data_IF_698060620783
#
_entry.id   IF_698060620783
#
_cell.length_a   1.000
_cell.length_b   1.000
_cell.length_c   1.000
_cell.angle_alpha   90.00
_cell.angle_beta   90.00
_cell.angle_gamma   90.00
#
_symmetry.space_group_name_H-M   'P 1'
#
loop_
_entity.id
_entity.type
_entity.pdbx_description
1 polymer ?
#
# COMPACT_ATOMS: atom_id res chain seq x y z
N UNK A 1 32.91 14.96 13.74
CA UNK A 1 32.05 14.11 14.48
C UNK A 1 33.24 13.00 15.03
N UNK A 2 32.70 13.06 16.91
CA UNK A 2 33.79 12.46 17.47
C UNK A 2 33.70 10.38 17.03
N UNK A 3 34.88 10.10 16.82
CA UNK A 3 35.15 8.70 16.43
C UNK A 3 34.34 7.81 17.58
N UNK A 4 34.28 7.78 18.65
CA UNK A 4 33.54 7.43 19.80
C UNK A 4 31.73 7.45 19.14
N UNK A 5 31.56 8.95 18.61
CA UNK A 5 30.19 8.84 18.02
C UNK A 5 29.51 7.48 16.80
N UNK A 6 30.64 7.58 16.12
CA UNK A 6 30.77 6.82 14.68
C UNK A 6 30.88 5.11 15.51
N UNK A 7 31.61 4.71 16.51
CA UNK A 7 31.50 3.40 17.18
C UNK A 7 30.22 3.11 18.00
N UNK A 8 29.38 3.77 18.31
CA UNK A 8 28.10 4.04 18.91
C UNK A 8 27.30 3.55 17.58
N UNK A 9 27.20 4.33 16.63
CA UNK A 9 26.53 4.13 15.80
C UNK A 9 26.69 2.69 14.85
N UNK A 10 28.06 2.04 14.79
CA UNK A 10 28.19 1.10 14.34
C UNK A 10 28.08 -0.15 15.34
N UNK A 11 28.10 0.18 16.56
CA UNK A 11 27.55 -1.38 17.68
C UNK A 11 26.04 -1.12 17.75
N UNK A 12 25.56 0.03 17.35
CA UNK A 12 23.83 -0.08 17.67
C UNK A 12 23.53 -0.76 16.39
N UNK A 13 24.09 -0.71 15.27
CA UNK A 13 24.12 -1.42 14.39
C UNK A 13 24.96 -3.07 14.07
N UNK A 14 25.40 -3.43 14.38
CA UNK A 14 25.85 -4.52 14.53
C UNK A 14 24.89 -5.20 15.55
N UNK A 15 24.74 -4.51 16.74
CA UNK A 15 23.84 -5.30 17.97
C UNK A 15 22.15 -5.42 17.45
N UNK A 16 21.77 -4.52 16.51
CA UNK A 16 20.38 -4.56 15.80
C UNK A 16 20.52 -5.45 14.96
N UNK A 17 21.56 -5.55 14.24
CA UNK A 17 22.00 -6.85 13.10
C UNK A 17 22.24 -8.15 13.91
N UNK A 18 23.12 -8.45 15.36
CA UNK A 18 22.78 -9.48 15.84
C UNK A 18 21.60 -9.70 16.62
N UNK A 19 20.88 -8.72 17.15
CA UNK A 19 19.72 -9.34 17.99
C UNK A 19 18.67 -10.13 16.78
N UNK A 20 19.17 -9.23 15.71
CA UNK A 20 17.91 -10.13 14.34
C UNK A 20 17.78 -11.34 14.05
N UNK A 21 19.46 -11.47 13.53
CA UNK A 21 20.30 -12.73 13.41
C UNK A 21 20.36 -13.75 14.38
N UNK A 22 20.44 -13.60 16.45
CA UNK A 22 20.57 -14.60 17.15
C UNK A 22 19.28 -14.72 17.42
N UNK A 23 17.95 -13.80 17.33
CA UNK A 23 16.37 -14.07 17.41
C UNK A 23 15.82 -15.13 16.37
N UNK A 24 16.47 -15.25 15.44
CA UNK A 24 15.54 -15.70 14.37
C UNK A 24 13.99 -15.52 14.54
N UNK A 25 14.13 -14.19 14.13
CA UNK A 25 12.88 -13.28 14.31
C UNK A 25 12.77 -13.39 12.15
N UNK A 26 12.19 -14.41 12.06
CA UNK A 26 11.19 -14.96 11.24
C UNK A 26 10.19 -15.24 11.44
N UNK A 27 9.34 -13.64 11.33
CA UNK A 27 7.71 -13.57 11.47
C UNK A 27 7.14 -14.66 10.92
N UNK A 28 7.75 -15.28 9.63
CA UNK A 28 7.28 -16.16 8.62
C UNK A 28 7.79 -17.63 8.59
N UNK A 29 8.49 -18.04 9.90
CA UNK A 29 8.62 -19.64 10.11
C UNK A 29 6.91 -20.39 10.83
N UNK A 30 5.69 -19.46 10.85
CA UNK A 30 4.87 -19.84 11.12
C UNK A 30 4.15 -20.97 10.14
N UNK A 31 4.58 -21.91 10.33
CA UNK A 31 3.85 -23.31 9.11
C UNK A 31 2.52 -22.81 8.71
N UNK A 32 2.45 -23.07 7.56
CA UNK A 32 1.72 -22.44 6.48
C UNK A 32 0.94 -23.50 6.81
N UNK A 33 -0.03 -23.68 7.65
CA UNK A 33 -1.29 -24.42 7.57
C UNK A 33 -2.60 -23.64 6.87
N UNK A 34 -2.85 -24.56 5.25
CA UNK A 34 -4.20 -23.63 4.42
C UNK A 34 -5.21 -24.01 5.37
N UNK A 35 -5.39 -24.78 6.24
CA UNK A 35 -6.69 -25.21 6.71
C UNK A 35 -6.98 -24.72 7.84
N UNK A 36 -5.79 -23.97 8.46
CA UNK A 36 -6.34 -22.58 9.44
C UNK A 36 -6.64 -21.23 8.80
N UNK A 37 -6.16 -21.06 7.68
CA UNK A 37 -7.08 -19.91 6.53
C UNK A 37 -8.00 -20.24 6.11
N UNK A 38 -8.73 -21.50 5.99
CA UNK A 38 -10.12 -21.37 5.92
C UNK A 38 -11.03 -21.29 6.86
N UNK A 39 -10.35 -21.47 8.28
CA UNK A 39 -11.23 -21.29 9.47
C UNK A 39 -11.32 -19.80 10.25
N UNK A 40 -10.41 -19.20 9.42
CA UNK A 40 -10.03 -17.61 9.49
C UNK A 40 -11.19 -17.04 9.19
N UNK A 41 -11.85 -17.01 7.78
CA UNK A 41 -13.16 -16.41 6.92
C UNK A 41 -14.42 -16.95 7.47
N UNK A 42 -14.65 -18.69 8.37
CA UNK A 42 -15.70 -19.55 8.24
C UNK A 42 -16.18 -19.14 9.77
N UNK A 43 -14.81 -19.04 10.79
CA UNK A 43 -15.14 -19.26 12.22
C UNK A 43 -14.94 -18.06 13.12
N UNK A 44 -14.67 -17.01 12.95
CA UNK A 44 -14.75 -16.10 13.91
C UNK A 44 -13.57 -16.10 14.95
N UNK A 45 -12.59 -16.80 15.13
CA UNK A 45 -11.82 -17.23 16.15
C UNK A 45 -11.09 -15.51 16.38
N UNK A 46 -10.65 -15.84 17.31
CA UNK A 46 -9.70 -14.45 17.79
C UNK A 46 -8.01 -14.64 17.74
N UNK A 47 -7.46 -14.56 16.76
CA UNK A 47 -5.79 -14.86 16.26
C UNK A 47 -5.66 -13.71 17.47
N UNK A 48 -4.59 -14.50 17.77
CA UNK A 48 -2.85 -13.57 18.44
C UNK A 48 -2.69 -12.46 17.77
N UNK A 49 -2.15 -11.13 18.33
CA UNK A 49 -2.13 -9.86 17.49
C UNK A 49 -1.03 -10.08 16.63
N UNK A 50 0.23 -10.77 16.84
CA UNK A 50 1.10 -11.00 16.10
C UNK A 50 0.70 -11.95 14.80
N UNK A 51 -0.02 -13.30 14.46
CA UNK A 51 -0.41 -13.73 13.00
C UNK A 51 -1.03 -12.80 12.70
N UNK A 52 -2.26 -11.96 13.11
CA UNK A 52 -2.89 -11.14 12.26
C UNK A 52 -1.89 -10.20 11.74
N UNK A 53 -0.78 -9.73 12.24
CA UNK A 53 -0.15 -8.50 11.46
C UNK A 53 1.03 -9.37 10.38
N UNK A 54 1.80 -10.48 10.73
CA UNK A 54 2.01 -11.28 9.45
C UNK A 54 1.14 -11.80 8.67
N UNK A 55 0.20 -12.32 8.55
CA UNK A 55 -0.64 -12.63 7.62
C UNK A 55 -0.71 -11.33 6.98
N UNK A 56 -0.88 -9.77 7.63
CA UNK A 56 -1.27 -8.29 6.59
C UNK A 56 -0.57 -8.68 6.52
N UNK A 57 1.09 -8.57 6.37
CA UNK A 57 2.52 -8.13 6.07
C UNK A 57 2.56 -8.94 4.58
N UNK A 58 2.18 -10.41 4.63
CA UNK A 58 2.21 -11.08 3.87
C UNK A 58 1.39 -10.91 2.76
N UNK A 59 0.29 -10.00 2.52
CA UNK A 59 -1.08 -9.90 1.97
C UNK A 59 -0.46 -8.33 0.97
N UNK A 60 0.25 -7.28 1.85
CA UNK A 60 1.10 -6.30 1.55
C UNK A 60 1.48 -6.65 0.70
N UNK A 61 2.88 -7.69 1.04
CA UNK A 61 3.89 -8.07 0.48
C UNK A 61 3.16 -8.29 -1.43
N UNK A 62 2.18 -9.66 -1.07
CA UNK A 62 1.71 -9.74 -2.67
C UNK A 62 1.52 -8.95 -3.39
N UNK A 63 0.76 -7.89 -2.77
CA UNK A 63 0.02 -6.45 -3.33
C UNK A 63 1.25 -5.63 -4.03
N UNK A 64 1.83 -5.20 -3.27
CA UNK A 64 3.19 -4.60 -3.60
C UNK A 64 4.32 -4.81 -4.39
N UNK A 65 4.14 -6.61 -4.49
CA UNK A 65 5.67 -7.06 -5.66
C UNK A 65 7.16 -6.82 -4.60
N UNK A 66 7.03 -6.21 -3.03
CA UNK A 66 7.68 -6.08 -2.01
C UNK A 66 8.92 -7.30 -2.19
N UNK A 67 9.77 -7.36 -2.17
CA UNK A 67 10.49 -8.61 -1.67
C UNK A 67 11.14 -8.61 -0.06
N UNK A 68 11.42 -10.15 0.29
CA UNK A 68 11.16 -9.82 2.09
C UNK A 68 12.62 -8.84 1.86
N UNK A 69 13.67 -8.90 1.27
CA UNK A 69 14.93 -8.41 1.20
C UNK A 69 15.05 -6.97 1.48
N UNK A 70 13.73 -6.36 0.40
CA UNK A 70 13.83 -5.31 0.06
C UNK A 70 12.62 -4.40 1.72
N UNK A 71 11.92 -5.10 1.85
CA UNK A 71 11.08 -4.55 3.05
C UNK A 71 12.38 -4.30 4.33
N UNK A 72 13.06 -5.68 4.64
CA UNK A 72 14.36 -5.80 5.90
C UNK A 72 14.98 -4.53 5.68
N UNK A 73 15.54 -4.28 4.07
CA UNK A 73 16.21 -3.17 4.35
C UNK A 73 15.59 -1.61 4.40
N UNK A 74 14.51 -1.64 3.80
CA UNK A 74 13.55 -0.42 4.28
C UNK A 74 13.56 -0.51 5.96
N UNK A 75 13.25 -1.59 6.69
CA UNK A 75 13.46 -1.64 8.02
C UNK A 75 14.92 -1.32 8.66
N UNK A 76 15.91 -1.71 8.44
CA UNK A 76 16.89 -1.44 8.36
C UNK A 76 17.44 0.23 8.28
N UNK A 77 17.33 0.72 7.31
CA UNK A 77 17.68 1.99 6.86
C UNK A 77 15.98 2.87 7.92
N UNK A 78 15.07 2.45 7.96
CA UNK A 78 14.39 3.33 8.92
C UNK A 78 14.99 3.54 10.54
N UNK A 79 15.16 2.23 11.07
CA UNK A 79 15.95 2.18 12.37
C UNK A 79 17.32 2.64 11.82
N UNK A 80 18.40 2.65 11.32
CA UNK A 80 19.70 3.61 11.10
C UNK A 80 19.38 5.24 10.73
N UNK A 81 18.75 5.24 10.04
CA UNK A 81 18.11 6.94 9.94
C UNK A 81 17.62 7.43 11.28
N UNK A 82 16.68 6.48 12.03
CA UNK A 82 15.84 6.85 13.19
C UNK A 82 17.35 7.44 14.77
N UNK A 83 17.80 6.25 14.07
CA UNK A 83 19.23 6.23 15.34
C UNK A 83 19.88 7.35 15.29
N UNK A 84 20.33 7.66 14.08
CA UNK A 84 20.94 8.92 13.39
C UNK A 84 20.78 9.90 13.69
N UNK A 85 19.13 10.03 13.29
CA UNK A 85 18.44 11.67 13.58
C UNK A 85 18.32 11.65 14.99
N UNK A 86 17.93 10.66 15.79
CA UNK A 86 18.01 10.74 17.31
C UNK A 86 19.23 11.17 17.94
N UNK A 87 20.55 10.62 17.63
CA UNK A 87 22.06 11.16 17.59
C UNK A 87 22.31 12.52 16.80
N UNK A 88 21.86 12.82 16.22
CA UNK A 88 22.17 14.55 15.57
C UNK A 88 21.04 15.16 16.97
N UNK A 89 20.11 15.08 16.96
CA UNK A 89 18.92 16.02 17.86
C UNK A 89 19.06 15.60 19.32
N UNK A 90 19.98 14.51 19.83
CA UNK A 90 19.88 14.94 21.62
C UNK A 90 21.44 13.83 22.02
N UNK A 91 22.16 14.38 20.85
CA UNK A 91 23.76 14.19 21.40
C UNK A 91 24.32 13.01 22.35
N UNK A 92 22.58 12.17 22.86
CA UNK A 92 22.68 10.95 23.98
C UNK A 92 22.22 9.51 23.01
N UNK A 93 23.25 8.64 23.38
CA UNK A 93 22.75 6.89 22.95
C UNK A 93 21.65 6.58 23.31
N UNK A 94 21.58 6.95 24.69
CA UNK A 94 20.00 6.28 25.25
C UNK A 94 18.67 6.93 24.19
N UNK A 95 18.87 8.00 24.20
CA UNK A 95 17.47 8.90 24.38
C UNK A 95 17.58 8.49 21.85
N UNK A 96 18.84 8.50 21.47
CA UNK A 96 19.08 7.90 19.89
C UNK A 96 18.43 6.35 19.36
N UNK A 97 18.70 5.79 20.98
CA UNK A 97 17.61 3.95 21.06
C UNK A 97 16.11 4.40 20.52
N UNK A 98 15.46 4.88 21.56
CA UNK A 98 14.17 5.30 21.78
C UNK A 98 13.89 6.12 20.30
N UNK A 99 14.10 6.70 19.89
CA UNK A 99 13.90 7.89 18.69
C UNK A 99 14.13 6.26 17.44
N UNK A 100 15.36 5.60 17.89
CA UNK A 100 15.27 3.97 16.46
C UNK A 100 13.78 3.34 16.59
N UNK A 101 13.81 3.06 18.22
CA UNK A 101 12.64 2.30 18.21
C UNK A 101 10.98 2.93 17.68
N UNK A 102 10.79 4.33 18.04
CA UNK A 102 9.88 5.22 17.47
C UNK A 102 9.19 4.45 15.92
N UNK A 103 10.66 5.14 15.00
CA UNK A 103 10.87 4.84 13.89
C UNK A 103 10.71 3.51 12.67
N UNK A 104 10.37 2.52 14.16
CA UNK A 104 10.04 0.81 13.24
C UNK A 104 8.96 0.94 12.48
N UNK A 105 7.90 1.62 12.98
CA UNK A 105 6.78 0.93 12.19
C UNK A 105 6.78 1.87 11.14
N UNK A 106 7.37 2.47 10.94
CA UNK A 106 7.56 3.27 9.82
C UNK A 106 7.35 2.81 8.25
N UNK A 107 7.77 1.55 8.33
CA UNK A 107 8.19 1.26 7.12
C UNK A 107 6.47 0.07 6.93
N UNK A 108 5.94 -0.16 7.83
CA UNK A 108 4.58 -1.18 7.47
C UNK A 108 3.53 0.05 7.26
N UNK A 109 4.03 1.68 7.78
CA UNK A 109 2.68 2.52 7.08
C UNK A 109 3.13 2.88 5.59
N UNK A 110 4.17 2.77 5.86
CA UNK A 110 4.48 3.18 4.11
C UNK A 110 4.18 1.93 3.18
N UNK A 111 3.78 0.73 3.50
CA UNK A 111 3.41 -0.52 2.23
C UNK A 111 1.86 -0.54 2.37
N UNK A 112 1.44 -0.31 3.96
CA UNK A 112 0.05 0.12 3.59
C UNK A 112 -0.09 0.79 2.42
N UNK A 113 0.12 2.17 2.65
CA UNK A 113 -0.25 3.41 1.55
C UNK A 113 -0.21 2.88 0.73
N UNK A 114 1.28 2.30 -0.03
CA UNK A 114 1.76 1.47 -1.32
C UNK A 114 1.14 1.13 -1.40
N UNK A 115 0.56 -0.51 -1.04
CA UNK A 115 -1.04 -1.06 -1.37
C UNK A 115 -1.83 -0.88 -1.72
N UNK A 116 -2.62 0.34 -1.16
CA UNK A 116 -3.89 1.15 -1.58
C UNK A 116 -3.64 1.99 -3.22
N UNK A 117 -2.38 2.67 -3.25
CA UNK A 117 -2.46 3.12 -4.29
C UNK A 117 -2.21 2.50 -5.60
N UNK A 118 -1.60 0.70 -5.34
CA UNK A 118 -1.77 -0.28 -6.36
C UNK A 118 -3.13 -0.75 -6.63
N UNK A 119 -3.56 -1.22 -5.61
CA UNK A 119 -4.87 -1.51 -5.76
C UNK A 119 -5.99 -0.30 -6.22
N UNK A 120 -5.26 1.17 -6.56
CA UNK A 120 -6.20 2.31 -7.24
C UNK A 120 -5.93 1.92 -8.23
N UNK A 121 -4.20 1.68 -8.70
CA UNK A 121 -4.19 1.68 -10.46
C UNK A 121 -4.68 0.69 -11.04
N UNK A 122 -5.18 -0.74 -10.16
CA UNK A 122 -5.85 -1.90 -10.96
C UNK A 122 -7.38 -1.00 -11.52
N UNK A 123 -7.94 -0.49 -10.47
CA UNK A 123 -9.55 0.23 -10.22
C UNK A 123 -9.52 1.03 -11.36
N UNK A 124 -8.65 1.74 -11.59
CA UNK A 124 -8.12 2.98 -12.79
C UNK A 124 -8.03 2.53 -13.79
N UNK A 125 -7.55 1.64 -14.22
CA UNK A 125 -6.79 0.50 -15.16
C UNK A 125 -8.09 0.18 -15.76
N UNK A 126 -9.07 -0.74 -15.41
CA UNK A 126 -10.48 -1.52 -15.05
C UNK A 126 -11.25 -0.63 -16.11
N UNK A 127 -12.05 0.68 -15.01
CA UNK A 127 -12.69 1.86 -15.53
C UNK A 127 -12.39 2.39 -16.36
N UNK A 128 -11.13 2.90 -16.95
CA UNK A 128 -10.30 3.18 -18.19
C UNK A 128 -10.75 2.26 -19.43
N UNK A 129 -10.54 0.93 -19.06
CA UNK A 129 -10.20 0.10 -19.82
C UNK A 129 -11.71 -0.54 -20.46
N UNK A 130 -12.82 -0.12 -19.31
CA UNK A 130 -14.61 -0.89 -19.70
C UNK A 130 -14.78 0.97 -20.64
N UNK A 131 -14.40 1.78 -20.44
CA UNK A 131 -14.81 3.18 -20.97
C UNK A 131 -14.42 3.02 -22.25
N UNK A 132 -13.33 2.92 -22.70
CA UNK A 132 -12.70 2.81 -23.94
C UNK A 132 -13.45 1.44 -24.68
N UNK A 133 -13.33 0.54 -24.21
CA UNK A 133 -14.89 -0.35 -25.09
C UNK A 133 -15.83 -0.14 -25.01
N UNK A 134 -16.45 0.50 -24.17
CA UNK A 134 -18.37 0.73 -23.90
C UNK A 134 -18.28 2.07 -25.46
N UNK A 135 -17.49 2.86 -25.78
CA UNK A 135 -17.25 3.67 -26.52
C UNK A 135 -17.01 3.23 -28.20
N UNK A 136 -16.43 2.65 -28.05
CA UNK A 136 -15.89 1.52 -29.32
C UNK A 136 -17.47 0.82 -29.38
N UNK A 137 -17.90 0.14 -28.59
CA UNK A 137 -18.79 -0.68 -28.99
C UNK A 137 -20.12 0.19 -29.29
N UNK A 138 -20.59 1.16 -28.62
CA UNK A 138 -21.66 2.48 -29.19
C UNK A 138 -21.70 2.97 -30.81
N UNK A 139 -20.45 2.48 -31.07
CA UNK A 139 -20.29 3.29 -32.24
C UNK A 139 -19.35 2.02 -33.63
N UNK A 140 -19.92 0.65 -33.04
CA UNK A 140 -19.13 -0.08 -34.02
C UNK A 140 -20.43 -1.57 -33.91
N UNK A 141 -20.97 -1.08 -32.85
CA UNK A 141 -22.29 -2.21 -32.58
C UNK A 141 -21.76 -3.87 -32.51
N UNK A 142 -20.45 -4.02 -32.51
CA UNK A 142 -20.06 -5.37 -32.26
C UNK A 142 -18.99 -5.37 -31.37
N UNK A 143 -19.36 -6.12 -30.44
CA UNK A 143 -18.57 -6.45 -29.57
C UNK A 143 -17.33 -6.80 -29.14
N UNK A 144 -16.95 -7.92 -30.52
CA UNK A 144 -15.88 -8.75 -30.33
C UNK A 144 -14.99 -7.21 -31.37
N UNK A 145 -15.90 -7.16 -32.51
CA UNK A 145 -14.81 -5.72 -33.02
C UNK A 145 -14.29 -4.53 -32.16
N UNK A 146 -15.34 -4.05 -30.95
CA UNK A 146 -15.26 -3.18 -29.73
C UNK A 146 -13.66 -3.65 -29.04
N UNK A 147 -13.92 -4.91 -28.62
CA UNK A 147 -12.49 -5.53 -27.75
C UNK A 147 -11.58 -5.35 -28.49
N UNK A 148 -11.44 -6.10 -29.83
CA UNK A 148 -10.38 -6.04 -30.23
C UNK A 148 -9.46 -4.36 -30.58
N UNK A 149 -10.73 -3.51 -31.40
CA UNK A 149 -10.02 -2.28 -31.62
C UNK A 149 -9.14 -1.85 -29.98
N UNK A 150 -10.02 -1.94 -29.12
CA UNK A 150 -8.93 -1.84 -27.68
C UNK A 150 -7.18 -2.20 -27.83
N UNK A 151 -7.52 -3.53 -27.63
CA UNK A 151 -6.37 -4.45 -27.54
C UNK A 151 -5.46 -3.83 -28.94
N UNK A 152 -5.82 -3.63 -30.15
CA UNK A 152 -5.16 -3.46 -31.34
C UNK A 152 -4.19 -1.80 -30.60
N UNK A 153 -4.60 -0.61 -29.83
CA UNK A 153 -4.43 0.35 -29.66
C UNK A 153 -3.84 0.62 -28.48
N UNK A 154 -3.85 -0.18 -27.46
CA UNK A 154 -3.25 -0.57 -26.22
C UNK A 154 -1.78 -1.27 -26.49
N UNK A 155 -1.77 -1.97 -27.38
CA UNK A 155 -0.40 -2.62 -28.33
C UNK A 155 0.57 -1.74 -29.30
N UNK A 156 -0.77 -0.80 -29.89
CA UNK A 156 0.06 0.14 -31.30
C UNK A 156 1.35 0.44 -30.59
N UNK A 157 2.08 1.06 -29.80
CA UNK A 157 3.09 1.54 -29.19
C UNK A 157 4.08 0.85 -28.90
N UNK A 158 3.87 -0.36 -28.96
CA UNK A 158 4.36 -1.37 -27.55
C UNK A 158 5.00 -2.69 -28.84
N UNK A 159 6.38 -2.48 -28.47
CA UNK A 159 6.99 -3.50 -29.13
C UNK A 159 7.10 -4.96 -29.03
N UNK A 160 7.09 -6.13 -29.37
CA UNK A 160 6.11 -7.53 -28.95
C UNK A 160 6.73 -7.94 -27.75
N UNK A 161 7.60 -8.02 -27.25
CA UNK A 161 8.23 -8.24 -26.59
C UNK A 161 7.86 -7.89 -24.70
N UNK A 162 7.53 -6.60 -25.50
CA UNK A 162 7.29 -5.64 -23.95
C UNK A 162 5.22 -5.87 -24.12
N UNK A 163 4.80 -6.58 -25.04
CA UNK A 163 3.49 -6.46 -24.83
C UNK A 163 2.96 -7.73 -23.17
N UNK A 164 1.99 -7.53 -22.76
CA UNK A 164 1.28 -8.06 -21.31
C UNK A 164 0.42 -8.78 -22.18
N UNK A 165 0.04 -10.10 -21.40
CA UNK A 165 -1.16 -10.61 -22.02
C UNK A 165 -1.75 -9.98 -20.93
N UNK A 166 -2.93 -9.57 -21.63
CA UNK A 166 -4.12 -9.37 -20.67
C UNK A 166 -5.85 -10.33 -20.61
N UNK A 167 -6.55 -10.46 -19.77
CA UNK A 167 -7.91 -11.06 -20.18
C UNK A 167 -8.05 -11.02 -21.43
N UNK A 168 -8.52 -9.56 -22.01
CA UNK A 168 -9.10 -9.33 -22.92
C UNK A 168 -8.48 -9.86 -24.41
N UNK A 169 -7.01 -10.23 -24.19
CA UNK A 169 -6.22 -10.57 -25.79
C UNK A 169 -6.41 -11.77 -25.68
N UNK A 170 -6.62 -12.45 -24.35
CA UNK A 170 -7.47 -13.84 -24.47
C UNK A 170 -8.49 -14.23 -24.85
N UNK A 171 -9.76 -13.20 -24.39
CA UNK A 171 -10.97 -13.29 -24.80
C UNK A 171 -10.90 -13.26 -26.46
N UNK A 172 -10.54 -12.37 -27.31
CA UNK A 172 -10.56 -11.90 -28.90
C UNK A 172 -9.44 -13.62 -29.36
N UNK A 173 -8.64 -13.57 -28.95
CA UNK A 173 -7.87 -15.28 -29.58
C UNK A 173 -9.08 -15.78 -29.14
N UNK A 174 -9.61 -16.67 -28.35
CA UNK A 174 -10.26 -17.60 -27.90
C UNK A 174 -11.98 -17.48 -28.55
N UNK A 175 -12.27 -15.89 -29.32
CA UNK A 175 -13.62 -16.05 -29.84
C UNK A 175 -13.00 -15.96 -31.26
N UNK A 176 -11.69 -15.90 -31.84
CA UNK A 176 -11.20 -15.87 -32.78
C UNK A 176 -10.89 -17.17 -33.45
N UNK A 177 -10.55 -18.25 -32.73
CA UNK A 177 -9.60 -19.25 -32.67
C UNK A 177 -10.06 -20.74 -32.48
N UNK A 178 -10.59 -20.28 -31.35
CA UNK A 178 -11.01 -21.72 -30.33
C UNK A 178 -12.50 -21.93 -30.80
N UNK A 179 -13.45 -20.86 -29.74
CA UNK A 179 -15.05 -21.34 -29.96
C UNK A 179 -15.68 -19.88 -29.81
N UNK A 180 -16.46 -19.97 -30.66
CA UNK A 180 -16.95 -18.53 -31.52
C UNK A 180 -18.00 -17.73 -30.31
N UNK A 181 -18.50 -18.74 -29.55
CA UNK A 181 -19.42 -18.59 -28.26
C UNK A 181 -19.35 -17.37 -27.08
N UNK A 182 -19.86 -15.95 -27.80
CA UNK A 182 -18.81 -14.77 -27.10
C UNK A 182 -19.82 -14.88 -25.55
N UNK A 183 -20.50 -15.41 -25.06
CA UNK A 183 -21.66 -15.56 -24.07
C UNK A 183 -20.56 -16.42 -23.04
N UNK A 184 -19.83 -17.66 -23.56
CA UNK A 184 -19.05 -18.47 -22.54
C UNK A 184 -17.71 -17.40 -22.71
N UNK A 185 -17.43 -16.64 -23.68
CA UNK A 185 -15.82 -15.85 -22.99
C UNK A 185 -16.11 -14.66 -22.41
N UNK A 186 -17.09 -13.97 -22.17
CA UNK A 186 -17.69 -13.46 -21.35
C UNK A 186 -17.45 -13.44 -20.20
N UNK A 187 -18.16 -14.20 -19.69
CA UNK A 187 -18.39 -15.18 -17.98
C UNK A 187 -17.08 -15.59 -17.74
N UNK A 188 -16.52 -16.20 -19.03
CA UNK A 188 -14.76 -16.43 -18.31
C UNK A 188 -14.36 -15.21 -18.22
N UNK A 189 -14.05 -14.10 -18.93
CA UNK A 189 -13.60 -13.10 -18.66
C UNK A 189 -13.83 -12.28 -17.52
N UNK A 190 -15.14 -12.36 -17.31
CA UNK A 190 -15.63 -11.98 -15.84
C UNK A 190 -15.43 -12.58 -14.45
N UNK A 191 -15.13 -13.60 -14.60
CA UNK A 191 -14.51 -14.57 -13.31
C UNK A 191 -12.96 -14.10 -13.63
N UNK A 192 -12.25 -14.32 -14.26
CA UNK A 192 -10.68 -13.57 -14.33
C UNK A 192 -10.80 -12.53 -13.41
N UNK A 193 -11.47 -11.59 -13.78
CA UNK A 193 -11.56 -10.31 -13.49
C UNK A 193 -12.29 -9.76 -12.38
N UNK A 194 -12.08 -10.09 -11.08
CA UNK A 194 -13.10 -10.27 -9.92
C UNK A 194 -13.45 -9.28 -9.09
N UNK A 195 -13.98 -7.81 -9.70
CA UNK A 195 -14.43 -6.47 -9.70
C UNK A 195 -16.25 -6.97 -9.74
N UNK A 196 -16.87 -6.04 -8.61
CA UNK A 196 -18.48 -5.86 -8.56
C UNK A 196 -18.79 -5.49 -10.12
N UNK A 197 -18.26 -3.91 -10.15
CA UNK A 197 -19.02 -3.19 -11.42
C UNK A 197 -18.39 -3.88 -12.61
N UNK A 198 -17.41 -4.75 -12.76
CA UNK A 198 -16.80 -5.10 -14.15
C UNK A 198 -17.61 -6.48 -14.52
N UNK A 199 -18.53 -7.29 -13.43
CA UNK A 199 -19.05 -8.04 -13.87
C UNK A 199 -20.59 -8.24 -14.00
N UNK A 200 -20.90 -6.50 -13.46
CA UNK A 200 -22.56 -6.69 -13.88
C UNK A 200 -22.17 -5.84 -15.00
N UNK A 201 -21.01 -4.59 -15.59
CA UNK A 201 -20.81 -4.42 -17.24
C UNK A 201 -21.00 -5.65 -17.94
N UNK A 202 -20.37 -6.65 -17.76
CA UNK A 202 -20.23 -7.96 -18.61
C UNK A 202 -21.34 -8.53 -18.57
N UNK A 203 -22.55 -8.58 -17.42
CA UNK A 203 -23.76 -8.93 -17.87
C UNK A 203 -24.75 -8.19 -18.72
N UNK A 204 -24.04 -6.74 -18.42
CA UNK A 204 -25.26 -6.03 -19.61
C UNK A 204 -24.48 -6.22 -21.13
N UNK A 205 -23.13 -6.49 -20.89
CA UNK A 205 -23.04 -7.19 -22.71
C UNK A 205 -23.44 -8.14 -22.92
N UNK A 206 -23.90 -9.30 -22.39
CA UNK A 206 -23.95 -10.32 -22.51
C UNK A 206 -25.90 -9.94 -23.24
N UNK A 207 -26.51 -9.06 -22.23
CA UNK A 207 -27.64 -8.73 -22.31
C UNK A 207 -27.79 -8.37 -23.93
N UNK A 208 -26.48 -7.20 -24.29
CA UNK A 208 -26.58 -6.72 -25.38
C UNK A 208 -26.22 -7.35 -26.70
N UNK A 209 -25.21 -8.55 -26.35
CA UNK A 209 -25.36 -9.68 -27.45
C UNK A 209 -26.81 -10.04 -28.02
N UNK A 210 -27.90 -10.11 -27.11
CA UNK A 210 -28.66 -10.62 -27.71
C UNK A 210 -29.92 -9.39 -28.03
N UNK A 211 -29.60 -8.00 -27.46
CA UNK A 211 -30.43 -6.98 -28.03
C UNK A 211 -29.42 -5.85 -28.08
N UNK A 212 -29.25 -5.85 -29.27
CA UNK A 212 -28.07 -4.00 -29.31
C UNK A 212 -28.65 -3.06 -29.07
N UNK A 213 -30.03 -2.74 -28.78
CA UNK A 213 -30.72 -1.81 -28.95
C UNK A 213 -29.79 -1.20 -27.11
N UNK A 214 -29.99 -2.18 -26.16
CA UNK A 214 -28.91 -1.88 -24.94
C UNK A 214 -28.10 -1.44 -24.41
N UNK A 215 -27.30 -1.29 -25.52
CA UNK A 215 -26.07 -0.72 -25.90
C UNK A 215 -25.40 0.57 -24.77
N UNK A 216 -26.89 1.42 -24.69
CA UNK A 216 -26.10 2.77 -24.00
C UNK A 216 -26.44 2.52 -22.39
N UNK A 217 -26.84 0.92 -22.20
CA UNK A 217 -26.97 0.99 -20.63
C UNK A 217 -25.81 0.21 -20.13
N UNK A 218 -24.55 -0.04 -20.88
CA UNK A 218 -23.51 0.49 -20.02
C UNK A 218 -22.54 1.48 -19.53
N UNK A 219 -23.50 2.38 -20.27
CA UNK A 219 -22.87 4.01 -19.72
C UNK A 219 -22.83 4.46 -18.15
N UNK A 220 -24.24 4.10 -17.46
CA UNK A 220 -24.54 3.97 -16.32
C UNK A 220 -23.54 3.10 -15.25
N UNK A 221 -22.84 1.90 -15.41
CA UNK A 221 -22.30 0.93 -14.63
C UNK A 221 -20.82 1.47 -14.66
N UNK A 222 -20.47 1.79 -16.30
CA UNK A 222 -18.81 3.14 -16.07
C UNK A 222 -18.90 3.96 -15.16
N UNK A 223 -19.76 5.00 -15.54
CA UNK A 223 -20.30 6.28 -14.34
C UNK A 223 -20.13 5.87 -13.12
N UNK A 224 -21.00 4.60 -12.71
CA UNK A 224 -21.12 4.22 -11.58
C UNK A 224 -19.89 4.24 -10.84
N UNK A 225 -19.10 3.03 -11.34
CA UNK A 225 -17.66 2.70 -11.21
C UNK A 225 -16.90 3.75 -11.01
N UNK A 226 -16.62 5.08 -11.67
CA UNK A 226 -16.10 6.24 -11.94
C UNK A 226 -16.57 7.08 -10.64
N UNK A 227 -17.93 7.64 -10.26
CA UNK A 227 -18.19 7.81 -9.05
C UNK A 227 -17.62 6.89 -7.99
N UNK A 228 -17.97 5.55 -7.58
CA UNK A 228 -16.87 5.28 -6.90
C UNK A 228 -15.63 5.58 -6.47
N UNK A 229 -15.20 5.41 -7.63
CA UNK A 229 -13.52 5.59 -7.64
C UNK A 229 -12.89 6.92 -7.20
N UNK A 230 -13.53 8.27 -7.85
CA UNK A 230 -13.64 9.58 -7.50
C UNK A 230 -14.07 9.70 -6.14
N UNK A 231 -14.82 9.24 -5.13
CA UNK A 231 -15.23 9.22 -3.47
C UNK A 231 -13.86 8.78 -3.14
N UNK A 232 -13.19 7.52 -3.94
CA UNK A 232 -12.20 6.83 -3.01
C UNK A 232 -11.57 8.04 -3.18
N UNK A 233 -10.84 8.53 -4.18
CA UNK A 233 -9.69 9.43 -4.57
C UNK A 233 -9.79 10.73 -3.53
N UNK A 234 -11.13 11.44 -3.75
CA UNK A 234 -11.38 12.58 -2.73
C UNK A 234 -11.28 11.91 -1.29
N UNK A 235 -11.64 10.64 -0.81
CA UNK A 235 -11.53 10.48 0.56
C UNK A 235 -9.78 10.35 0.87
N UNK A 236 -8.89 9.31 -0.18
CA UNK A 236 -7.64 9.43 -0.05
C UNK A 236 -7.09 10.81 -0.53
N UNK A 237 -7.20 11.69 -0.82
CA UNK A 237 -6.77 13.23 -0.77
C UNK A 237 -6.89 13.65 0.72
N UNK A 238 -8.05 13.62 1.06
CA UNK A 238 -8.57 13.75 2.24
C UNK A 238 -6.92 13.70 3.74
N UNK A 239 -7.28 12.01 3.25
CA UNK A 239 -5.68 11.55 3.89
C UNK A 239 -4.66 12.00 3.71
N UNK A 240 -3.96 12.34 2.29
CA UNK A 240 -2.74 13.21 2.31
C UNK A 240 -2.69 13.75 2.92
N UNK A 241 -4.07 14.88 2.84
CA UNK A 241 -3.95 16.20 3.47
C UNK A 241 -3.98 16.14 5.01
N UNK A 242 -4.33 15.18 5.38
CA UNK A 242 -4.18 15.02 7.51
C UNK A 242 -2.52 14.54 7.60
N UNK A 243 -2.37 13.49 6.81
CA UNK A 243 -0.80 13.30 7.01
C UNK A 243 0.30 13.91 6.71
N UNK A 244 -0.09 15.25 5.99
CA UNK A 244 0.94 16.31 5.29
C UNK A 244 1.09 17.10 6.88
N UNK A 245 -0.19 18.05 7.57
CA UNK A 245 -0.51 18.41 8.29
C UNK A 245 0.01 17.75 9.64
N UNK A 246 -0.48 16.68 9.56
CA UNK A 246 0.53 15.83 10.74
C UNK A 246 1.97 15.49 10.71
N UNK A 247 2.63 15.55 9.90
CA UNK A 247 3.88 15.63 9.61
C UNK A 247 4.59 16.80 9.87
N UNK A 248 3.95 18.06 9.53
CA UNK A 248 4.15 19.49 9.32
C UNK A 248 4.31 19.70 11.18
N UNK A 249 3.14 19.67 11.79
CA UNK A 249 3.17 19.58 13.19
C UNK A 249 4.45 18.79 13.94
N UNK A 250 4.16 17.41 13.68
CA UNK A 250 5.44 16.91 14.52
C UNK A 250 6.86 16.93 14.01
N UNK A 251 6.95 17.66 13.04
CA UNK A 251 8.43 17.93 12.40
C UNK A 251 8.64 19.44 13.21
N UNK A 252 7.73 20.40 13.48
CA UNK A 252 7.91 21.46 13.97
C UNK A 252 8.25 20.88 15.69
N UNK A 253 7.49 20.56 16.13
CA UNK A 253 7.68 19.64 17.40
C UNK A 253 8.95 19.25 17.90
N UNK A 254 9.56 18.30 16.93
CA UNK A 254 11.01 17.97 16.92
C UNK A 254 11.93 19.00 16.50
N UNK A 255 11.77 19.95 15.68
CA UNK A 255 12.54 21.46 15.42
C UNK A 255 12.81 22.14 16.48
N UNK A 256 12.32 22.28 17.90
CA UNK A 256 12.25 22.66 19.00
C UNK A 256 13.52 22.78 19.72
N UNK A 257 13.85 21.04 19.73
CA UNK A 257 15.24 20.50 20.45
C UNK A 257 16.45 21.18 20.04
N UNK A 258 16.81 20.87 18.96
CA UNK A 258 17.98 21.66 17.94
C UNK A 258 17.52 23.04 18.11
N UNK A 259 16.56 23.69 17.64
CA UNK A 259 16.92 25.23 17.93
C UNK A 259 17.10 25.76 19.83
N UNK A 260 16.82 24.74 20.57
CA UNK A 260 17.44 25.06 21.68
C UNK A 260 18.28 25.03 22.16
N UNK A 261 19.55 24.11 21.14
CA UNK A 261 20.90 23.67 21.47
C UNK A 261 21.38 24.89 20.57
N UNK A 262 20.91 25.80 19.77
CA UNK A 262 21.20 26.95 19.15
C UNK A 262 21.21 28.02 19.96
N UNK A 263 19.94 28.37 20.81
CA UNK A 263 19.86 29.11 21.62
C UNK A 263 20.62 29.32 22.65
N UNK A 264 20.42 27.93 23.58
CA UNK A 264 21.17 28.22 24.92
C UNK A 264 21.88 26.36 25.22
N UNK A 265 22.80 26.38 25.60
CA UNK A 265 23.52 25.39 25.32
C UNK A 265 23.18 24.52 26.41
N UNK A 266 23.41 25.64 27.63
CA UNK A 266 22.84 25.18 28.81
C UNK A 266 21.72 24.41 29.21
N UNK A 267 20.65 25.23 28.62
CA UNK A 267 19.19 24.69 28.49
C UNK A 267 19.14 22.80 27.84
N UNK A 268 19.52 23.21 26.96
CA UNK A 268 20.20 21.82 25.89
C UNK A 268 20.00 20.71 26.33
N UNK A 269 21.87 20.93 27.49
CA UNK A 269 22.37 19.79 28.57
C UNK A 269 21.60 19.52 29.45
N UNK A 270 20.98 20.62 30.79
CA UNK A 270 19.87 19.91 31.28
C UNK A 270 18.84 19.03 30.34
N UNK A 271 18.45 19.26 29.59
CA UNK A 271 17.40 18.44 29.16
C UNK A 271 17.64 17.06 28.80
N UNK A 272 18.65 17.12 27.91
CA UNK A 272 19.80 15.90 27.58
C UNK A 272 20.29 14.77 28.50
N UNK A 273 20.90 15.50 29.59
CA UNK A 273 22.14 14.87 30.32
C UNK A 273 21.08 14.59 31.74
N UNK A 274 19.88 15.09 31.99
CA UNK A 274 19.27 14.93 33.67
C UNK A 274 18.47 13.54 33.18
N UNK A 275 17.81 13.02 34.29
CA UNK A 275 17.03 11.97 34.54
C UNK A 275 15.77 12.26 33.77
N UNK A 276 15.52 13.67 34.77
CA UNK A 276 13.90 14.69 34.16
C UNK A 276 13.94 14.65 33.17
N UNK A 277 15.13 15.27 31.58
CA UNK A 277 14.77 15.85 30.61
C UNK A 277 14.57 14.49 29.95
N UNK A 278 15.70 13.50 30.02
CA UNK A 278 15.63 12.26 29.09
C UNK A 278 14.04 11.78 28.93
N UNK A 279 13.55 11.72 30.29
CA UNK A 279 11.89 11.39 30.60
C UNK A 279 10.82 12.21 29.68
N UNK A 280 10.85 13.40 29.92
CA UNK A 280 10.47 14.15 28.76
C UNK A 280 10.01 14.44 27.56
N UNK A 281 11.63 14.00 26.94
CA UNK A 281 12.06 13.53 25.74
C UNK A 281 11.25 12.28 25.25
N UNK A 282 11.53 11.35 26.03
CA UNK A 282 10.42 10.26 26.06
C UNK A 282 9.09 9.91 25.57
N UNK A 283 8.63 10.61 26.40
CA UNK A 283 7.25 10.62 26.70
C UNK A 283 6.87 11.62 25.45
N UNK A 284 7.24 12.52 24.87
CA UNK A 284 7.28 13.64 23.72
C UNK A 284 7.35 12.66 22.57
N UNK A 285 8.55 11.93 22.70
CA UNK A 285 8.71 10.45 21.16
C UNK A 285 7.50 9.51 21.25
N UNK A 286 7.03 9.18 22.60
CA UNK A 286 6.05 7.78 22.31
C UNK A 286 4.63 8.90 22.49
N UNK A 287 4.42 10.05 22.79
CA UNK A 287 3.20 10.73 22.34
C UNK A 287 2.84 10.84 20.73
N UNK A 288 4.42 11.11 20.03
CA UNK A 288 4.34 11.60 18.62
C UNK A 288 3.96 10.07 17.96
N UNK A 289 4.11 8.93 18.81
CA UNK A 289 4.00 7.71 18.21
C UNK A 289 2.52 6.72 18.12
N UNK A 290 2.14 7.92 19.56
CA UNK A 290 0.52 7.21 19.79
C UNK A 290 -0.23 7.75 18.68
N UNK A 291 -0.26 9.18 18.23
CA UNK A 291 -1.05 10.23 17.53
C UNK A 291 -0.71 9.65 16.08
N UNK A 292 0.26 8.98 15.28
CA UNK A 292 0.97 8.63 14.68
C UNK A 292 0.19 7.45 13.93
N UNK A 293 -0.26 6.43 15.41
CA UNK A 293 -1.27 5.65 15.41
C UNK A 293 -2.49 5.65 15.22
N UNK A 294 -2.67 6.65 16.12
CA UNK A 294 -3.90 7.05 15.90
C UNK A 294 -4.92 7.86 14.31
N UNK A 295 -3.95 8.45 14.03
CA UNK A 295 -4.05 9.26 12.79
C UNK A 295 -4.35 7.91 11.68
N UNK A 296 -3.07 7.27 11.56
CA UNK A 296 -3.41 5.69 10.93
C UNK A 296 -4.74 4.84 11.16
N UNK A 297 -5.75 4.80 12.41
CA UNK A 297 -6.42 4.19 12.45
C UNK A 297 -7.85 5.26 11.85
N UNK A 298 -7.56 6.15 12.64
CA UNK A 298 -8.60 7.43 11.66
C UNK A 298 -8.88 7.23 10.33
N UNK A 299 -7.93 7.07 9.60
CA UNK A 299 -7.13 7.78 8.07
C UNK A 299 -7.35 6.20 7.75
N UNK A 300 -7.58 5.28 7.87
CA UNK A 300 -7.68 3.62 7.42
C UNK A 300 -9.48 4.39 6.60
N UNK A 301 -9.20 3.95 5.12
CA UNK A 301 -10.39 3.81 4.33
C UNK A 301 -11.70 2.92 4.76
N UNK A 302 -12.87 4.03 4.68
CA UNK A 302 -13.62 3.10 5.97
C UNK A 302 -14.27 2.03 4.45
N UNK A 303 -14.05 1.17 4.46
CA UNK A 303 -14.12 -0.18 3.16
C UNK A 303 -15.04 -0.44 3.79
N UNK A 304 -16.39 0.23 3.72
CA UNK A 304 -17.67 -0.35 3.45
C UNK A 304 -18.21 -0.82 1.62
#
# INVERSE_FOLDING_TARGET
MNPIHLSFILVFVLVSLALFLLLKLNPFAVEQNPLKKRRLYLAGAKLKTAERIAIRLQTLFRQTRCTQKKFLMMMLTAAAGGFLAGMMLFNSPDLAAVAAACLLPAPYIYLTVKSATVAREEIEGLENTMSVITNAYASCDDIVKAIELYVEEKNRYLPPHLRTITPFDELVSEIKYINPNIEHGLYRLSAKIRNRYFAEWTKILILCHHDRRLKFALFPVVKAMNDAKSMQVESDGMMVRVWRDYLLTAGLMFSVIPMMRFSNAEWFSILTTTAIGKLLVVLMLLTALGTAFYVMKATKPSNR
#
